data_IF_570074218794
#
_entry.id   IF_570074218794
#
_cell.length_a   1.000
_cell.length_b   1.000
_cell.length_c   1.000
_cell.angle_alpha   90.00
_cell.angle_beta   90.00
_cell.angle_gamma   90.00
#
_symmetry.space_group_name_H-M   'P 1'
#
loop_
_entity.id
_entity.type
_entity.pdbx_description
1 polymer ?
#
# COMPACT_ATOMS: atom_id res chain seq x y z
N UNK A 1 -24.55 33.30 44.40
CA UNK A 1 -24.89 32.82 42.60
C UNK A 1 -23.85 31.81 41.81
N UNK A 2 -24.59 30.90 41.28
CA UNK A 2 -23.46 29.91 41.33
C UNK A 2 -22.35 29.81 39.89
N UNK A 3 -21.83 29.04 39.79
CA UNK A 3 -20.87 28.34 38.26
C UNK A 3 -19.36 28.68 38.85
N UNK A 4 -18.86 27.54 38.79
CA UNK A 4 -18.18 25.99 38.52
C UNK A 4 -17.13 26.34 37.31
N UNK A 5 -15.73 25.51 38.21
CA UNK A 5 -14.83 24.82 37.18
C UNK A 5 -15.08 24.42 36.45
N UNK A 6 -14.00 25.02 35.54
CA UNK A 6 -13.18 23.02 34.60
C UNK A 6 -12.76 24.17 33.40
N UNK A 7 -10.85 23.80 33.39
CA UNK A 7 -10.38 24.34 32.38
C UNK A 7 -10.06 23.56 31.50
N UNK A 8 -10.63 23.84 30.13
CA UNK A 8 -10.52 22.81 28.97
C UNK A 8 -9.98 22.14 28.22
N UNK A 9 -9.64 20.41 28.14
CA UNK A 9 -8.75 19.74 27.90
C UNK A 9 -8.26 19.47 26.40
N UNK A 10 -7.17 19.64 26.44
CA UNK A 10 -6.58 19.13 24.57
C UNK A 10 -7.48 18.19 24.08
N UNK A 11 -8.04 18.09 23.11
CA UNK A 11 -8.94 16.69 22.80
C UNK A 11 -7.93 16.56 21.39
N UNK A 12 -6.91 15.60 21.14
CA UNK A 12 -6.29 14.84 20.10
C UNK A 12 -7.40 14.05 19.65
N UNK A 13 -7.72 13.95 18.18
CA UNK A 13 -8.87 12.95 18.42
C UNK A 13 -8.14 12.31 17.06
N UNK A 14 -7.79 10.93 17.31
CA UNK A 14 -7.34 10.11 17.12
C UNK A 14 -8.84 9.21 16.71
N UNK A 15 -9.14 8.84 15.21
CA UNK A 15 -10.60 8.24 15.16
C UNK A 15 -10.03 6.70 14.62
N UNK A 16 -9.48 6.24 15.63
CA UNK A 16 -9.67 4.66 14.89
C UNK A 16 -11.40 4.18 15.33
N UNK A 17 -11.46 3.61 13.95
CA UNK A 17 -12.65 2.99 13.85
C UNK A 17 -12.51 1.76 12.70
N UNK A 18 -12.34 0.75 14.17
CA UNK A 18 -12.92 -0.64 14.00
C UNK A 18 -14.01 -0.69 13.86
N UNK A 19 -14.96 -1.51 13.15
CA UNK A 19 -16.09 -1.19 13.39
C UNK A 19 -16.00 -3.03 13.04
N UNK A 20 -16.20 -3.52 14.55
CA UNK A 20 -16.74 -5.07 14.90
C UNK A 20 -18.19 -5.27 14.66
N UNK A 21 -18.86 -5.89 14.12
CA UNK A 21 -20.10 -5.52 14.10
C UNK A 21 -20.51 -7.26 14.17
N UNK A 22 -20.81 -7.61 15.52
CA UNK A 22 -21.35 -9.02 15.99
C UNK A 22 -22.55 -9.42 15.36
N UNK A 23 -22.90 -10.22 14.15
CA UNK A 23 -23.73 -11.26 14.53
C UNK A 23 -23.68 -11.77 12.69
N UNK A 24 -24.36 -12.98 12.63
CA UNK A 24 -22.87 -14.59 12.24
C UNK A 24 -24.01 -14.33 11.09
N UNK A 25 -23.57 -15.10 9.80
CA UNK A 25 -24.15 -15.44 8.80
C UNK A 25 -24.63 -14.89 7.26
N UNK A 26 -23.28 -13.67 6.97
CA UNK A 26 -23.27 -13.60 5.71
C UNK A 26 -22.13 -14.13 4.96
N UNK A 27 -21.52 -15.29 3.85
CA UNK A 27 -20.86 -16.11 3.05
C UNK A 27 -20.29 -14.42 2.89
N UNK A 28 -19.11 -14.81 3.07
CA UNK A 28 -17.60 -14.01 3.35
C UNK A 28 -17.14 -13.83 1.50
N UNK A 29 -18.54 -13.65 0.72
CA UNK A 29 -17.80 -12.76 -0.49
C UNK A 29 -16.27 -12.09 -0.59
N UNK A 30 -15.28 -12.49 -0.39
CA UNK A 30 -14.04 -11.67 -0.93
C UNK A 30 -14.43 -10.80 -2.03
N UNK A 31 -14.52 -9.98 -1.83
CA UNK A 31 -14.65 -9.39 -3.35
C UNK A 31 -13.66 -8.53 -3.70
N UNK A 32 -12.87 -9.42 -4.66
CA UNK A 32 -11.96 -9.53 -5.23
C UNK A 32 -11.51 -7.32 -5.70
N UNK A 33 -10.61 -7.06 -4.78
CA UNK A 33 -10.62 -5.65 -5.18
C UNK A 33 -10.28 -5.45 -6.66
N UNK A 34 -11.43 -5.14 -8.11
CA UNK A 34 -11.01 -5.14 -8.97
C UNK A 34 -10.54 -3.21 -9.14
N UNK A 35 -9.68 -3.24 -8.69
CA UNK A 35 -8.99 -1.58 -9.05
C UNK A 35 -8.71 -1.74 -10.46
N UNK A 36 -9.22 -0.55 -11.16
CA UNK A 36 -9.22 -0.12 -12.57
C UNK A 36 -7.61 -0.11 -12.83
N UNK A 37 -6.61 0.07 -12.39
CA UNK A 37 -5.33 0.06 -12.33
C UNK A 37 -4.73 -1.23 -12.55
N UNK A 38 -5.24 -2.22 -12.73
CA UNK A 38 -4.33 -3.80 -12.31
C UNK A 38 -4.50 -4.02 -13.99
N UNK A 39 -3.05 -4.64 -14.17
CA UNK A 39 -2.82 -4.72 -15.45
C UNK A 39 -3.37 -6.64 -15.68
N UNK A 40 -3.27 -7.29 -14.33
CA UNK A 40 -3.78 -8.29 -14.49
C UNK A 40 -3.73 -8.82 -12.88
N UNK A 41 -4.09 -10.67 -12.57
CA UNK A 41 -3.42 -11.27 -11.10
C UNK A 41 -3.16 -12.14 -11.06
N UNK A 42 -2.39 -12.80 -10.30
CA UNK A 42 -2.02 -14.19 -10.26
C UNK A 42 -3.23 -14.65 -8.68
N UNK A 43 -3.35 -16.07 -9.01
CA UNK A 43 -3.89 -16.75 -7.91
C UNK A 43 -3.32 -17.71 -7.35
N UNK A 44 -2.61 -17.72 -6.75
CA UNK A 44 -1.58 -18.23 -5.91
C UNK A 44 -1.91 -20.02 -5.66
N UNK A 45 -3.11 -19.66 -4.78
CA UNK A 45 -3.70 -21.37 -4.51
C UNK A 45 -5.27 -20.81 -4.02
N UNK A 46 -6.04 -21.95 -4.09
CA UNK A 46 -7.45 -21.96 -3.23
C UNK A 46 -7.15 -22.52 -2.48
N UNK A 47 -8.02 -21.71 -1.25
CA UNK A 47 -7.48 -22.47 0.16
C UNK A 47 -9.32 -22.43 0.60
N UNK A 48 -9.73 -23.78 1.49
CA UNK A 48 -10.94 -23.99 2.05
C UNK A 48 -10.89 -22.55 3.34
N UNK A 49 -12.34 -22.56 3.94
CA UNK A 49 -12.67 -21.33 4.88
C UNK A 49 -11.85 -21.15 6.10
N UNK A 50 -11.64 -22.86 6.68
CA UNK A 50 -10.84 -22.63 7.93
C UNK A 50 -9.19 -22.64 7.35
N UNK A 51 -8.77 -22.33 6.18
CA UNK A 51 -7.22 -22.49 5.89
C UNK A 51 -7.11 -20.95 5.34
N UNK A 52 -8.68 -20.30 4.90
CA UNK A 52 -8.39 -18.73 4.96
C UNK A 52 -8.26 -18.09 6.53
N UNK A 53 -8.88 -18.57 7.29
CA UNK A 53 -8.77 -18.00 8.64
C UNK A 53 -7.17 -18.25 9.02
N UNK A 54 -6.70 -19.49 9.14
CA UNK A 54 -5.48 -19.27 9.25
C UNK A 54 -4.23 -18.62 8.11
N UNK A 55 -4.33 -18.55 7.30
CA UNK A 55 -4.00 -17.60 6.14
C UNK A 55 -4.11 -15.69 6.90
N UNK A 56 -5.06 -15.86 7.17
CA UNK A 56 -5.63 -14.23 7.84
C UNK A 56 -4.89 -14.03 8.57
N UNK A 57 -5.05 -14.86 9.98
CA UNK A 57 -4.40 -15.03 11.35
C UNK A 57 -2.28 -15.05 10.82
N UNK A 58 -2.10 -15.24 9.90
CA UNK A 58 -0.46 -15.38 10.12
C UNK A 58 -0.04 -13.76 9.30
N UNK A 59 -0.89 -13.29 8.18
CA UNK A 59 -0.89 -12.25 7.43
C UNK A 59 -1.40 -11.24 8.43
N UNK A 60 -2.15 -11.37 9.38
CA UNK A 60 -2.32 -10.29 10.44
C UNK A 60 -0.98 -10.22 11.67
N UNK A 61 -0.81 -11.44 12.03
CA UNK A 61 0.37 -11.52 13.04
C UNK A 61 2.03 -11.05 12.18
N UNK A 62 2.28 -11.28 10.86
CA UNK A 62 2.99 -11.03 9.33
C UNK A 62 3.46 -9.10 9.66
N UNK A 63 1.78 -8.42 9.85
CA UNK A 63 1.69 -7.14 9.51
C UNK A 63 1.85 -6.30 10.37
N UNK A 64 1.95 -7.07 11.67
CA UNK A 64 1.30 -6.32 12.93
C UNK A 64 2.75 -6.45 13.92
N UNK A 65 4.43 -7.30 13.40
CA UNK A 65 5.50 -7.29 13.90
C UNK A 65 6.40 -5.93 13.17
N UNK A 66 6.52 -4.83 13.91
CA UNK A 66 7.53 -4.35 13.21
C UNK A 66 8.77 -4.35 12.55
N UNK A 67 9.66 -5.67 13.47
CA UNK A 67 10.80 -6.48 12.49
C UNK A 67 10.44 -6.65 10.97
N UNK A 68 8.97 -6.88 10.49
CA UNK A 68 8.49 -6.78 9.52
C UNK A 68 8.81 -5.67 7.96
N UNK A 69 8.52 -4.56 9.10
CA UNK A 69 8.60 -3.34 7.79
C UNK A 69 9.91 -3.28 7.01
N UNK A 70 9.94 -2.59 6.03
CA UNK A 70 11.00 -2.49 5.06
C UNK A 70 11.87 -1.65 5.51
N UNK A 71 13.31 -2.22 5.84
CA UNK A 71 14.51 -1.39 6.27
C UNK A 71 14.97 -1.10 4.84
N UNK A 72 15.75 -0.05 4.68
CA UNK A 72 16.81 0.99 4.39
C UNK A 72 16.95 0.13 2.92
N UNK A 73 16.62 0.64 1.88
CA UNK A 73 16.49 -0.48 0.72
C UNK A 73 15.92 -1.27 0.36
N UNK A 74 14.63 -1.86 1.22
CA UNK A 74 13.50 -2.46 0.68
C UNK A 74 12.51 -1.95 0.35
N UNK A 75 11.79 -2.14 -0.48
CA UNK A 75 10.52 -1.53 -1.18
C UNK A 75 9.12 -2.42 -0.52
N UNK A 76 8.40 -2.11 -0.76
CA UNK A 76 6.76 -2.71 -0.41
C UNK A 76 7.09 -4.03 -1.15
N UNK A 77 7.47 -4.08 -2.27
CA UNK A 77 7.57 -5.87 -2.90
C UNK A 77 8.71 -7.01 -2.00
N UNK A 78 9.14 -6.53 -1.30
CA UNK A 78 9.84 -7.45 -0.47
C UNK A 78 9.02 -7.69 0.69
N UNK A 79 8.47 -7.01 1.45
CA UNK A 79 7.43 -6.83 2.33
C UNK A 79 6.49 -8.18 2.31
N UNK A 80 5.66 -7.95 0.52
CA UNK A 80 4.93 -9.24 0.12
C UNK A 80 5.56 -10.43 0.08
N UNK A 81 6.69 -10.36 -0.62
CA UNK A 81 7.72 -11.65 -0.61
C UNK A 81 7.69 -12.45 0.59
N UNK A 82 8.32 -11.55 1.55
CA UNK A 82 8.38 -11.84 3.09
C UNK A 82 6.30 -12.59 4.11
N UNK A 83 5.89 -11.47 3.32
CA UNK A 83 4.39 -12.07 4.20
C UNK A 83 4.18 -13.68 3.07
N UNK A 84 4.35 -13.77 1.34
CA UNK A 84 4.44 -15.20 0.96
C UNK A 84 5.20 -16.03 1.66
N UNK A 85 6.05 -15.99 2.13
CA UNK A 85 7.16 -16.84 2.53
C UNK A 85 6.33 -17.15 3.97
N UNK A 86 5.89 -15.93 4.92
CA UNK A 86 5.05 -17.07 5.95
C UNK A 86 4.12 -17.87 6.02
N UNK A 87 3.56 -17.80 4.68
CA UNK A 87 1.94 -18.51 4.10
C UNK A 87 2.78 -20.15 3.42
N UNK A 88 3.93 -19.48 2.80
CA UNK A 88 4.50 -20.90 2.58
C UNK A 88 4.83 -21.66 3.56
N UNK A 89 5.88 -21.38 5.00
CA UNK A 89 6.20 -21.67 5.86
C UNK A 89 5.13 -22.58 6.83
N UNK A 90 3.62 -22.07 6.37
CA UNK A 90 2.74 -22.65 7.11
C UNK A 90 1.82 -23.95 6.15
N UNK A 91 3.02 -24.03 4.86
CA UNK A 91 2.19 -24.84 3.85
C UNK A 91 0.81 -24.33 3.38
N UNK A 92 0.51 -23.06 3.31
CA UNK A 92 -0.72 -22.19 2.59
C UNK A 92 -0.54 -22.41 1.05
N UNK A 93 0.58 -21.54 0.89
CA UNK A 93 1.01 -21.80 -0.34
C UNK A 93 1.96 -22.28 -1.13
N UNK A 94 2.13 -22.79 -2.80
CA UNK A 94 2.79 -23.82 -2.69
C UNK A 94 4.57 -23.25 -2.91
N UNK A 95 5.22 -24.75 -2.00
CA UNK A 95 6.68 -24.37 -2.12
C UNK A 95 7.31 -23.64 -3.19
N UNK A 96 8.45 -22.59 -2.82
CA UNK A 96 8.96 -21.87 -4.08
C UNK A 96 7.89 -20.82 -4.28
N UNK A 97 6.98 -20.10 -3.73
CA UNK A 97 6.35 -19.19 -3.94
C UNK A 97 7.02 -18.13 -3.48
N UNK A 98 7.85 -17.74 -2.71
CA UNK A 98 8.23 -16.86 -1.84
C UNK A 98 9.40 -16.24 -2.82
N UNK A 99 10.19 -17.72 -3.36
CA UNK A 99 11.35 -17.38 -4.33
C UNK A 99 10.89 -16.91 -5.58
N UNK A 100 10.02 -17.50 -6.03
CA UNK A 100 9.70 -16.82 -7.37
C UNK A 100 8.95 -15.57 -7.58
N UNK A 101 8.79 -14.97 -6.50
CA UNK A 101 8.04 -13.62 -6.44
C UNK A 101 9.11 -12.50 -6.17
N UNK A 102 10.15 -13.11 -5.36
CA UNK A 102 11.43 -12.34 -5.17
C UNK A 102 12.35 -12.13 -6.61
N UNK A 103 12.38 -13.26 -7.33
CA UNK A 103 12.78 -12.97 -8.72
C UNK A 103 11.87 -12.06 -9.89
N UNK A 104 10.68 -11.83 -9.01
CA UNK A 104 9.79 -10.63 -10.14
C UNK A 104 9.80 -9.41 -9.32
N UNK A 105 10.99 -9.29 -8.57
CA UNK A 105 10.79 -7.71 -8.00
C UNK A 105 11.36 -6.67 -8.58
N UNK A 106 11.12 -5.64 -9.00
CA UNK A 106 11.26 -4.88 -9.66
C UNK A 106 10.92 -4.88 -10.87
N UNK A 107 10.33 -5.66 -11.66
CA UNK A 107 9.32 -5.96 -13.14
C UNK A 107 8.32 -5.44 -13.46
N UNK A 108 8.50 -4.87 -14.58
CA UNK A 108 6.46 -4.37 -14.51
C UNK A 108 5.68 -5.44 -14.66
N UNK A 109 4.22 -5.25 -14.37
CA UNK A 109 3.16 -6.34 -14.24
C UNK A 109 2.82 -6.26 -15.74
N UNK A 110 3.57 -5.93 -16.92
CA UNK A 110 3.13 -6.36 -18.21
C UNK A 110 4.10 -7.57 -18.02
N UNK A 111 5.16 -7.40 -18.00
CA UNK A 111 6.68 -8.51 -18.06
C UNK A 111 6.59 -9.23 -17.44
N UNK A 112 5.84 -9.27 -15.59
CA UNK A 112 5.88 -10.51 -15.02
C UNK A 112 4.34 -11.33 -15.49
N UNK A 113 3.55 -10.69 -15.94
CA UNK A 113 2.11 -11.39 -16.58
C UNK A 113 2.38 -12.16 -17.52
N UNK A 114 3.79 -11.50 -18.77
CA UNK A 114 3.94 -12.41 -19.78
C UNK A 114 4.91 -13.32 -19.53
N UNK A 115 5.69 -13.41 -18.27
CA UNK A 115 7.00 -14.53 -17.71
C UNK A 115 5.92 -15.92 -17.29
N UNK A 116 4.63 -15.21 -16.27
CA UNK A 116 3.70 -16.28 -15.42
C UNK A 116 3.54 -16.72 -16.86
N UNK A 117 2.66 -16.62 -17.52
CA UNK A 117 2.55 -17.46 -19.18
C UNK A 117 3.46 -18.29 -19.60
N UNK A 118 4.16 -17.87 -19.81
CA UNK A 118 5.72 -18.64 -20.63
C UNK A 118 6.28 -19.49 -19.41
N UNK A 119 6.22 -19.50 -18.12
CA UNK A 119 6.17 -20.65 -16.73
C UNK A 119 5.28 -21.26 -16.43
N UNK A 120 4.24 -21.38 -17.61
CA UNK A 120 3.10 -22.08 -17.66
C UNK A 120 2.48 -21.89 -15.98
N UNK A 121 2.39 -20.18 -15.39
CA UNK A 121 1.49 -20.35 -14.56
C UNK A 121 0.14 -19.33 -14.40
N UNK A 122 -0.68 -19.36 -13.79
CA UNK A 122 -2.11 -19.24 -13.89
C UNK A 122 -1.65 -17.34 -13.98
N UNK A 123 -1.81 -16.55 -15.12
CA UNK A 123 -2.19 -14.89 -15.08
C UNK A 123 -3.86 -15.14 -15.67
N UNK A 124 -4.32 -13.98 -14.73
CA UNK A 124 -5.32 -13.45 -15.25
C UNK A 124 -5.31 -11.69 -15.26
N UNK A 125 -5.49 -11.77 -16.82
CA UNK A 125 -5.39 -10.61 -17.66
C UNK A 125 -6.20 -9.61 -17.36
N UNK A 126 -6.10 -8.50 -17.11
CA UNK A 126 -7.06 -7.24 -17.14
C UNK A 126 -6.53 -6.39 -18.05
N UNK A 127 -7.14 -6.90 -19.50
CA UNK A 127 -6.62 -6.38 -21.00
C UNK A 127 -7.85 -4.57 -20.38
N UNK A 128 -8.46 -4.24 -20.09
CA UNK A 128 -9.49 -3.04 -19.97
C UNK A 128 -8.05 -1.94 -19.09
N UNK A 129 -7.12 -2.14 -18.39
CA UNK A 129 -6.40 -1.04 -18.06
C UNK A 129 -5.23 -0.33 -19.10
N UNK A 130 -5.79 -0.73 -20.60
CA UNK A 130 -5.04 -0.27 -21.78
C UNK A 130 -5.52 1.45 -22.16
N UNK A 131 -6.26 2.13 -21.57
CA UNK A 131 -6.77 2.95 -21.75
C UNK A 131 -5.92 4.10 -20.20
N UNK A 132 -4.58 4.25 -20.50
CA UNK A 132 -4.14 5.69 -19.96
C UNK A 132 -4.82 6.65 -20.37
N UNK A 133 -5.82 7.02 -19.77
CA UNK A 133 -6.54 8.79 -20.36
C UNK A 133 -5.62 9.47 -19.75
N UNK A 134 -5.49 10.33 -21.18
CA UNK A 134 -4.04 11.47 -20.91
C UNK A 134 -4.10 12.00 -19.39
N UNK A 135 -3.28 12.32 -18.61
CA UNK A 135 -2.80 12.64 -17.37
C UNK A 135 -3.62 14.22 -17.40
N UNK A 136 -4.51 14.29 -16.42
CA UNK A 136 -5.43 15.32 -16.47
C UNK A 136 -4.66 16.42 -16.32
N UNK A 137 -3.55 16.99 -15.62
CA UNK A 137 -2.86 17.59 -15.77
C UNK A 137 -1.02 17.13 -16.16
N UNK A 138 -0.49 18.11 -17.25
CA UNK A 138 1.07 17.56 -17.69
C UNK A 138 1.45 18.63 -17.44
N UNK A 139 2.43 18.52 -16.61
CA UNK A 139 3.59 19.60 -16.15
C UNK A 139 4.06 19.89 -18.11
N UNK A 140 4.24 21.57 -17.74
CA UNK A 140 4.83 21.70 -19.17
C UNK A 140 4.39 21.42 -20.78
N UNK A 141 2.86 21.92 -20.37
CA UNK A 141 2.58 21.13 -22.55
C UNK A 141 1.82 22.56 -22.73
N UNK A 142 1.73 23.30 -21.90
CA UNK A 142 0.58 24.78 -22.31
C UNK A 142 1.06 26.00 -21.78
N UNK A 143 1.11 26.91 -22.32
CA UNK A 143 1.60 28.38 -21.59
C UNK A 143 3.23 28.41 -21.76
N UNK A 144 3.60 29.17 -22.73
CA UNK A 144 5.27 29.80 -22.42
C UNK A 144 5.25 30.19 -20.84
N UNK A 145 6.27 29.48 -19.91
CA UNK A 145 6.69 29.46 -18.74
C UNK A 145 6.15 31.14 -18.57
N UNK A 146 5.62 31.74 -17.45
CA UNK A 146 5.11 33.07 -16.70
C UNK A 146 6.39 33.13 -16.23
N UNK A 147 7.42 33.97 -16.72
CA UNK A 147 8.57 34.08 -15.37
C UNK A 147 8.16 33.74 -14.25
N UNK A 148 8.72 33.06 -13.76
CA UNK A 148 8.94 32.04 -12.28
C UNK A 148 9.58 33.59 -11.05
N UNK A 149 8.71 34.16 -10.70
CA UNK A 149 8.84 35.35 -9.95
C UNK A 149 10.08 35.17 -9.10
N UNK A 150 10.89 35.45 -8.99
CA UNK A 150 12.17 35.18 -8.38
C UNK A 150 11.80 35.77 -6.49
N UNK A 151 11.63 34.74 -5.52
CA UNK A 151 11.39 34.81 -4.22
C UNK A 151 12.39 36.12 -3.92
N UNK A 152 11.49 37.30 -3.79
CA UNK A 152 12.40 38.15 -3.72
C UNK A 152 13.27 38.10 -1.68
N UNK A 153 14.24 37.86 -1.67
CA UNK A 153 14.65 37.46 -0.49
C UNK A 153 14.74 38.54 0.94
N UNK A 154 14.32 39.52 0.20
CA UNK A 154 14.44 40.88 1.03
C UNK A 154 13.13 40.83 1.65
N UNK A 155 12.23 40.30 1.29
CA UNK A 155 10.70 40.43 2.21
C UNK A 155 10.82 39.46 2.76
N UNK A 156 11.55 38.64 2.91
CA UNK A 156 11.81 37.35 4.35
C UNK A 156 13.08 37.64 4.79
N UNK A 157 13.78 38.69 4.50
CA UNK A 157 15.08 38.94 6.12
C UNK A 157 14.69 39.03 7.56
N UNK A 158 13.03 39.34 7.56
CA UNK A 158 12.79 39.54 8.95
C UNK A 158 12.41 37.85 9.35
N UNK A 159 12.48 36.76 8.46
CA UNK A 159 12.45 35.81 9.06
C UNK A 159 13.94 34.20 9.14
N UNK A 160 15.06 35.26 8.67
CA UNK A 160 16.40 34.92 9.04
C UNK A 160 16.51 35.25 10.83
N UNK A 161 15.96 35.04 11.74
CA UNK A 161 16.23 34.87 13.07
C UNK A 161 17.93 35.41 13.37
N UNK A 162 18.34 36.53 13.42
CA UNK A 162 20.08 36.23 13.96
C UNK A 162 20.04 35.57 15.43
N UNK A 163 20.77 34.24 16.03
CA UNK A 163 21.24 33.81 16.88
C UNK A 163 21.58 34.45 17.23
N UNK A 164 22.15 35.58 18.08
CA UNK A 164 22.98 35.95 18.70
C UNK A 164 23.24 35.53 20.20
N UNK A 165 24.29 34.78 20.38
CA UNK A 165 24.37 34.03 21.42
C UNK A 165 25.75 34.87 22.22
N UNK A 166 25.00 34.83 23.60
CA UNK A 166 26.20 35.73 24.35
C UNK A 166 26.06 37.50 24.69
#
# INVERSE_FOLDING_TARGET
MSSNYEPEKATTSSQSHGIFNQNMEETYIFRSVESTGLYGRSEVTQLSSSRRLEAHQILESYGNNDKHLPDVGQNCQDWVVGALGSLERANLVPKGTAGYWREQTGKGPISIGKQMIEDGKPWISNVKSTQRLPADATYGKTEKGRPIGKLNLDNFAHLSGVVTKR
#
